data_IF_245786014821
#
_entry.id   IF_245786014821
#
_cell.length_a   1.000
_cell.length_b   1.000
_cell.length_c   1.000
_cell.angle_alpha   90.00
_cell.angle_beta   90.00
_cell.angle_gamma   90.00
#
_symmetry.space_group_name_H-M   'P 1'
#
loop_
_entity.id
_entity.type
_entity.pdbx_description
1 polymer ?
#
# COMPACT_ATOMS: atom_id res chain seq x y z
N UNK A 1 -3.77 -3.09 -14.89
CA UNK A 1 -3.74 -4.04 -16.06
C UNK A 1 -3.49 -5.63 -14.83
N UNK A 2 -2.46 -5.41 -13.97
CA UNK A 2 -2.09 -6.11 -13.03
C UNK A 2 -3.46 -6.90 -12.31
N UNK A 3 -3.86 -6.02 -11.50
CA UNK A 3 -4.90 -5.84 -10.32
C UNK A 3 -6.54 -6.33 -11.07
N UNK A 4 -6.29 -5.97 -12.46
CA UNK A 4 -7.93 -6.37 -13.28
C UNK A 4 -7.52 -7.54 -13.77
N UNK A 5 -6.51 -7.82 -14.33
CA UNK A 5 -6.51 -9.65 -14.49
C UNK A 5 -6.36 -10.29 -13.33
N UNK A 6 -6.10 -9.90 -12.06
CA UNK A 6 -6.16 -10.70 -10.32
C UNK A 6 -7.98 -10.91 -10.37
N UNK A 7 -8.19 -9.68 -10.11
CA UNK A 7 -10.07 -9.74 -10.03
C UNK A 7 -10.69 -10.67 -11.09
N UNK A 8 -10.60 -10.23 -12.23
CA UNK A 8 -10.73 -11.39 -13.10
C UNK A 8 -10.46 -12.67 -13.38
N UNK A 9 -9.77 -13.36 -12.63
CA UNK A 9 -8.88 -14.53 -12.17
C UNK A 9 -9.30 -15.05 -10.50
N UNK A 10 -9.69 -14.20 -9.78
CA UNK A 10 -9.78 -14.79 -8.40
C UNK A 10 -11.41 -14.88 -8.08
N UNK A 11 -12.03 -13.83 -8.55
CA UNK A 11 -13.90 -13.23 -8.05
C UNK A 11 -14.44 -14.42 -9.11
N UNK A 12 -14.32 -14.91 -10.16
CA UNK A 12 -14.95 -16.19 -10.04
C UNK A 12 -14.94 -17.39 -9.57
N UNK A 13 -13.54 -18.09 -8.89
CA UNK A 13 -12.75 -19.05 -8.21
C UNK A 13 -13.17 -19.13 -6.56
N UNK A 14 -13.14 -17.42 -5.98
CA UNK A 14 -14.18 -17.71 -4.96
C UNK A 14 -15.60 -17.62 -4.50
N UNK A 15 -16.38 -17.26 -5.91
CA UNK A 15 -17.64 -17.64 -5.87
C UNK A 15 -17.65 -19.77 -6.21
N UNK A 16 -17.55 -19.98 -7.11
CA UNK A 16 -17.44 -21.22 -7.66
C UNK A 16 -16.79 -22.09 -6.08
N UNK A 17 -15.98 -21.82 -5.28
CA UNK A 17 -15.43 -22.72 -4.18
C UNK A 17 -16.61 -22.09 -3.09
N UNK A 18 -17.85 -21.51 -3.43
CA UNK A 18 -18.42 -20.90 -1.49
C UNK A 18 -17.96 -20.14 -0.75
N UNK A 19 -16.28 -19.40 -1.32
CA UNK A 19 -15.46 -18.48 -0.28
C UNK A 19 -16.29 -17.61 0.13
N UNK A 20 -16.03 -16.66 1.19
CA UNK A 20 -16.17 -15.76 1.48
C UNK A 20 -15.33 -14.55 0.54
N UNK A 21 -16.32 -13.50 -0.66
CA UNK A 21 -15.01 -12.68 -1.04
C UNK A 21 -14.90 -11.34 0.23
N UNK A 22 -13.47 -11.32 0.37
CA UNK A 22 -12.77 -10.07 1.30
C UNK A 22 -12.42 -10.69 2.67
N UNK A 23 -12.20 -12.01 2.74
CA UNK A 23 -11.32 -12.13 3.72
C UNK A 23 -9.62 -12.09 3.70
N UNK A 24 -9.93 -10.64 3.14
CA UNK A 24 -8.26 -10.27 3.16
C UNK A 24 -7.06 -10.81 3.19
N UNK A 25 -6.22 -10.97 3.61
CA UNK A 25 -4.73 -11.82 2.85
C UNK A 25 -4.80 -13.32 3.08
N UNK A 26 -5.85 -13.70 4.38
CA UNK A 26 -6.48 -15.55 3.91
C UNK A 26 -7.16 -15.96 2.27
N UNK A 27 -7.36 -15.02 2.15
CA UNK A 27 -8.19 -15.11 0.74
C UNK A 27 -6.88 -15.44 -0.49
N UNK A 28 -5.68 -15.47 -0.65
CA UNK A 28 -4.53 -16.02 -1.55
C UNK A 28 -4.31 -17.27 -0.81
N UNK A 29 -4.17 -17.30 0.48
CA UNK A 29 -3.35 -18.58 1.48
C UNK A 29 -4.62 -19.87 1.48
N UNK A 30 -5.82 -19.14 1.67
CA UNK A 30 -6.79 -20.36 1.69
C UNK A 30 -7.33 -20.52 0.11
N UNK A 31 -8.24 -19.76 -0.03
CA UNK A 31 -8.60 -20.02 -1.75
C UNK A 31 -8.05 -20.84 -2.42
N UNK A 32 -6.98 -19.78 -3.09
CA UNK A 32 -6.79 -19.99 -4.39
C UNK A 32 -5.75 -21.64 -4.14
N UNK A 33 -5.05 -21.88 -2.89
CA UNK A 33 -4.89 -23.50 -2.89
C UNK A 33 -5.61 -24.84 -3.26
N UNK A 34 -6.77 -24.40 -2.58
CA UNK A 34 -7.96 -25.31 -3.32
C UNK A 34 -8.39 -25.59 -4.41
N UNK A 35 -8.41 -24.22 -5.04
CA UNK A 35 -8.52 -24.03 -6.29
C UNK A 35 -7.17 -24.90 -7.02
N UNK A 36 -6.20 -24.22 -6.56
CA UNK A 36 -5.29 -24.74 -7.55
C UNK A 36 -5.61 -26.67 -7.37
N UNK A 37 -5.72 -27.43 -6.10
CA UNK A 37 -5.97 -28.64 -5.65
C UNK A 37 -6.99 -29.81 -6.44
N UNK A 38 -8.31 -28.64 -7.43
CA UNK A 38 -9.27 -28.89 -7.83
C UNK A 38 -9.19 -29.31 -9.52
N UNK A 39 -7.73 -28.20 -9.38
CA UNK A 39 -7.34 -28.60 -11.28
C UNK A 39 -5.85 -29.59 -11.73
N UNK A 40 -6.27 -29.80 -12.71
CA UNK A 40 -5.62 -31.41 -12.87
C UNK A 40 -3.78 -30.33 -13.53
N UNK A 41 -2.88 -31.09 -12.21
CA UNK A 41 -1.28 -30.58 -11.91
C UNK A 41 -1.52 -29.48 -11.28
N UNK A 42 -2.54 -28.96 -10.76
CA UNK A 42 -2.68 -28.22 -9.78
C UNK A 42 -1.32 -27.72 -8.83
N UNK A 43 -0.76 -28.67 -8.45
CA UNK A 43 0.93 -28.51 -7.87
C UNK A 43 1.73 -27.83 -8.27
N UNK A 44 2.33 -28.17 -9.76
CA UNK A 44 3.00 -27.06 -10.62
C UNK A 44 2.48 -26.08 -10.35
N UNK A 45 1.05 -25.59 -10.95
CA UNK A 45 0.26 -24.13 -11.28
C UNK A 45 0.66 -23.41 -9.74
N UNK A 46 0.46 -23.83 -8.72
CA UNK A 46 0.28 -23.55 -7.26
C UNK A 46 1.97 -23.27 -6.76
N UNK A 47 2.79 -23.96 -7.15
CA UNK A 47 4.57 -23.52 -7.34
C UNK A 47 4.83 -22.27 -8.05
N UNK A 48 4.24 -22.54 -8.91
CA UNK A 48 4.57 -21.60 -10.23
C UNK A 48 4.27 -20.18 -9.80
N UNK A 49 2.75 -19.94 -8.96
CA UNK A 49 2.40 -18.82 -8.50
C UNK A 49 3.21 -18.64 -7.11
N UNK A 50 3.25 -19.38 -6.10
CA UNK A 50 3.83 -19.19 -5.01
C UNK A 50 5.84 -18.64 -5.70
N UNK A 51 6.05 -19.06 -6.10
CA UNK A 51 7.20 -18.54 -6.33
C UNK A 51 7.42 -17.05 -7.55
N UNK A 52 6.37 -17.11 -8.22
CA UNK A 52 6.00 -15.41 -8.94
C UNK A 52 5.87 -14.48 -7.90
N UNK A 53 4.96 -14.47 -6.87
CA UNK A 53 4.04 -13.95 -5.52
C UNK A 53 5.86 -13.77 -4.95
N UNK A 54 6.42 -14.40 -4.52
CA UNK A 54 7.65 -14.35 -3.51
C UNK A 54 8.67 -13.43 -4.59
N UNK A 55 8.48 -13.42 -5.84
CA UNK A 55 9.70 -12.47 -6.26
C UNK A 55 9.07 -11.01 -6.42
N UNK A 56 7.73 -10.88 -6.57
CA UNK A 56 6.58 -9.82 -6.28
C UNK A 56 7.30 -8.96 -5.19
N UNK A 57 6.97 -9.80 -3.90
CA UNK A 57 6.80 -9.50 -2.77
C UNK A 57 8.17 -9.32 -2.24
N UNK A 58 9.10 -10.12 -2.68
CA UNK A 58 10.97 -9.44 -2.35
C UNK A 58 10.91 -8.01 -2.87
N UNK A 59 10.79 -8.26 -4.36
CA UNK A 59 11.13 -6.22 -5.08
C UNK A 59 10.02 -5.28 -4.24
N UNK A 60 9.14 -5.71 -3.77
CA UNK A 60 8.34 -4.70 -3.44
C UNK A 60 9.03 -4.10 -1.80
N UNK A 61 8.94 -4.93 -0.94
CA UNK A 61 10.10 -5.36 0.26
C UNK A 61 11.16 -4.21 0.05
N UNK A 62 12.10 -4.23 -1.36
CA UNK A 62 13.23 -3.79 -1.17
C UNK A 62 12.88 -2.01 -1.82
N UNK A 63 12.20 -1.65 -2.50
CA UNK A 63 11.68 -0.28 -2.51
C UNK A 63 11.31 -0.06 -1.13
N UNK A 64 10.32 -0.75 -0.15
CA UNK A 64 10.27 0.11 0.68
C UNK A 64 11.17 0.42 2.21
N UNK A 65 11.87 -0.74 1.70
CA UNK A 65 13.27 -0.31 3.06
C UNK A 65 13.99 0.48 1.98
N UNK A 66 14.39 0.86 0.87
CA UNK A 66 15.12 1.82 0.30
C UNK A 66 14.92 3.36 0.62
N UNK A 67 13.24 3.57 0.91
CA UNK A 67 12.50 4.74 1.46
C UNK A 67 13.58 5.36 2.88
N UNK A 68 13.69 4.81 3.94
CA UNK A 68 14.16 5.09 5.24
C UNK A 68 15.73 4.64 5.14
N UNK A 69 16.12 3.75 4.76
CA UNK A 69 17.64 3.82 3.96
C UNK A 69 18.11 5.23 3.12
N UNK A 70 17.64 5.54 2.32
CA UNK A 70 18.22 6.83 1.85
C UNK A 70 17.88 8.25 2.74
N UNK A 71 16.76 8.08 3.33
CA UNK A 71 16.51 9.28 4.67
C UNK A 71 17.79 9.24 5.44
N UNK A 72 18.39 8.04 5.71
CA UNK A 72 19.03 7.73 6.65
C UNK A 72 20.63 8.29 6.44
N UNK A 73 20.61 8.35 5.25
CA UNK A 73 21.60 8.52 4.50
C UNK A 73 22.11 9.45 4.32
N UNK A 74 20.74 10.52 3.69
CA UNK A 74 20.99 11.77 3.27
C UNK A 74 20.88 12.88 4.86
N UNK A 75 20.23 12.30 5.59
CA UNK A 75 19.86 13.20 6.89
C UNK A 75 20.81 13.22 7.88
N UNK A 76 20.99 11.61 8.89
CA UNK A 76 21.62 10.73 9.69
C UNK A 76 23.21 10.88 9.00
N UNK A 77 23.22 10.99 7.66
CA UNK A 77 25.25 10.52 7.11
C UNK A 77 25.42 9.22 7.11
N UNK A 78 24.47 8.30 7.64
CA UNK A 78 24.79 6.53 8.15
C UNK A 78 25.23 6.00 6.50
N UNK A 79 26.35 5.04 7.25
CA UNK A 79 26.74 4.08 5.97
C UNK A 79 25.61 3.08 5.46
N UNK A 80 25.53 3.47 4.29
CA UNK A 80 24.17 2.23 3.67
C UNK A 80 24.12 0.75 4.73
N UNK A 81 25.26 0.35 4.97
CA UNK A 81 24.89 -1.06 5.35
C UNK A 81 25.03 -0.76 7.11
N UNK A 82 25.47 0.26 7.49
CA UNK A 82 24.62 0.66 8.85
C UNK A 82 22.73 0.61 8.96
N UNK A 83 22.45 1.59 7.81
CA UNK A 83 21.25 2.00 7.81
C UNK A 83 19.92 0.75 7.72
N UNK A 84 20.55 0.06 6.48
CA UNK A 84 19.73 -0.89 6.26
C UNK A 84 19.84 -2.36 7.15
N UNK A 85 20.94 -2.72 7.94
CA UNK A 85 20.57 -3.68 9.15
C UNK A 85 19.78 -3.46 10.23
N UNK A 86 20.16 -1.77 10.45
CA UNK A 86 18.90 -1.20 11.50
C UNK A 86 17.63 -1.53 11.72
N UNK A 87 17.47 -0.68 10.06
CA UNK A 87 16.10 -0.43 9.62
C UNK A 87 15.21 -2.19 9.33
N UNK A 88 16.09 -3.06 8.61
CA UNK A 88 15.42 -4.33 8.42
C UNK A 88 15.74 -5.05 9.84
N UNK A 89 16.05 -5.26 10.50
CA UNK A 89 16.12 -5.24 11.86
C UNK A 89 14.93 -4.68 12.88
N UNK A 90 14.49 -3.66 12.75
CA UNK A 90 13.73 -3.10 13.03
C UNK A 90 12.35 -3.24 12.68
N UNK A 91 12.13 -3.72 11.45
CA UNK A 91 11.03 -4.56 11.20
C UNK A 91 11.22 -5.60 11.02
N UNK A 92 11.83 -6.75 11.52
CA UNK A 92 11.60 -7.88 11.62
C UNK A 92 11.45 -8.09 12.77
N UNK A 93 11.64 -7.41 14.10
CA UNK A 93 11.09 -7.33 15.16
C UNK A 93 9.23 -6.87 15.19
N UNK A 94 9.20 -5.83 14.51
CA UNK A 94 8.09 -5.28 14.58
C UNK A 94 6.84 -6.52 13.71
N UNK A 95 7.76 -6.93 12.41
CA UNK A 95 7.23 -7.69 11.93
C UNK A 95 6.55 -9.67 12.84
N UNK A 96 7.79 -10.15 13.43
CA UNK A 96 7.05 -10.85 14.92
C UNK A 96 5.93 -10.53 15.30
N UNK A 97 6.08 -9.55 15.96
CA UNK A 97 4.67 -9.04 17.05
C UNK A 97 3.26 -8.81 15.73
N UNK A 98 3.79 -8.65 14.59
CA UNK A 98 2.13 -8.55 13.85
C UNK A 98 1.77 -10.28 13.59
N UNK A 99 2.86 -11.30 13.08
CA UNK A 99 2.79 -12.36 12.65
C UNK A 99 2.32 -13.59 14.13
N UNK A 100 2.45 -12.96 14.89
CA UNK A 100 2.22 -13.44 16.37
C UNK A 100 0.56 -13.06 16.96
N UNK A 101 0.43 -12.13 16.72
CA UNK A 101 -0.77 -11.37 16.67
C UNK A 101 -1.98 -12.34 15.58
N UNK A 102 -1.78 -12.72 14.78
CA UNK A 102 -2.61 -13.81 14.40
C UNK A 102 -2.58 -15.43 14.70
N UNK A 103 -2.16 -15.45 15.87
CA UNK A 103 -1.92 -16.78 16.70
C UNK A 103 -2.16 -16.50 17.70
N UNK A 104 -1.35 -17.09 18.67
CA UNK A 104 -1.06 -17.03 20.04
C UNK A 104 -1.36 -15.56 20.90
N UNK A 105 -0.76 -14.43 19.79
CA UNK A 105 -0.54 -13.32 20.76
C UNK A 105 -1.91 -12.59 20.40
N UNK A 106 -3.17 -13.30 20.45
CA UNK A 106 -4.64 -12.64 20.49
C UNK A 106 -5.26 -11.08 21.10
N UNK A 107 -3.88 -10.89 21.28
CA UNK A 107 -4.35 -9.22 22.17
C UNK A 107 -5.44 -8.42 21.16
N UNK A 108 -6.25 -8.12 21.57
CA UNK A 108 -7.37 -7.20 20.85
C UNK A 108 -7.19 -5.86 21.41
N UNK A 109 -6.79 -5.36 20.72
CA UNK A 109 -6.94 -3.60 20.59
C UNK A 109 -8.12 -2.81 20.15
N UNK A 110 -8.54 -1.70 21.02
CA UNK A 110 -9.48 -1.07 20.68
C UNK A 110 -9.67 -0.03 19.85
N UNK A 111 -8.32 0.82 20.10
CA UNK A 111 -8.41 1.96 19.39
C UNK A 111 -8.65 2.42 18.26
N UNK A 112 -8.64 1.75 17.32
CA UNK A 112 -9.68 1.93 15.99
C UNK A 112 -10.97 1.37 15.71
N UNK A 113 -11.43 0.27 15.95
CA UNK A 113 -12.77 0.13 15.65
C UNK A 113 -12.98 -1.05 17.03
N UNK A 114 -14.58 -0.42 17.34
CA UNK A 114 -15.35 -1.59 18.23
C UNK A 114 -15.53 -2.98 18.28
N UNK A 115 -14.71 -3.74 17.13
CA UNK A 115 -14.91 -5.10 17.19
C UNK A 115 -13.31 -5.87 17.76
N UNK A 116 -12.85 -5.01 17.94
CA UNK A 116 -11.34 -5.41 18.33
C UNK A 116 -10.37 -5.92 17.02
N UNK A 117 -9.46 -5.48 17.27
CA UNK A 117 -8.08 -5.59 15.96
C UNK A 117 -7.18 -5.60 16.83
N UNK A 118 -6.21 -6.73 15.45
CA UNK A 118 -5.11 -7.37 16.24
C UNK A 118 -4.05 -6.38 16.18
N UNK A 119 -2.50 -6.74 16.75
CA UNK A 119 -1.64 -6.29 16.33
C UNK A 119 -1.23 -5.72 15.01
N UNK A 120 -1.41 -6.54 13.94
CA UNK A 120 -1.21 -6.41 12.73
C UNK A 120 -2.47 -5.80 11.94
N UNK A 121 -3.60 -5.65 12.34
CA UNK A 121 -4.82 -5.11 11.74
C UNK A 121 -4.54 -3.05 12.21
N UNK A 122 -4.51 -2.87 13.59
CA UNK A 122 -4.00 -2.04 13.69
C UNK A 122 -2.23 -1.15 13.11
N UNK A 123 -1.72 -1.74 12.86
CA UNK A 123 -0.19 -1.59 11.96
C UNK A 123 -1.18 -1.03 10.70
N UNK A 124 -1.74 -2.17 9.91
CA UNK A 124 -2.48 -1.82 8.67
C UNK A 124 -3.48 -0.36 8.76
N UNK A 125 -4.35 -0.68 9.39
CA UNK A 125 -5.07 0.60 9.94
C UNK A 125 -4.10 1.94 9.67
N UNK A 126 -3.25 1.93 10.94
CA UNK A 126 -2.56 3.32 11.19
C UNK A 126 -1.61 3.25 9.60
N UNK A 127 -0.97 2.62 8.99
CA UNK A 127 -0.28 2.60 7.76
C UNK A 127 -1.18 3.06 6.38
N UNK A 128 -2.39 2.20 6.37
CA UNK A 128 -3.15 2.15 4.70
C UNK A 128 -3.91 3.34 5.20
N UNK A 129 -4.74 3.74 6.37
CA UNK A 129 -5.61 4.56 6.39
C UNK A 129 -5.22 5.60 6.81
N UNK A 130 -4.07 6.04 7.45
CA UNK A 130 -3.80 7.29 7.96
C UNK A 130 -2.20 7.94 7.25
N UNK A 131 -1.30 7.20 7.71
CA UNK A 131 -0.17 7.62 7.60
C UNK A 131 -0.22 7.96 5.96
N UNK A 132 -0.39 6.99 4.82
CA UNK A 132 -0.38 6.99 3.30
C UNK A 132 -1.52 8.50 3.06
N UNK A 133 -2.31 8.27 3.43
CA UNK A 133 -3.51 9.56 2.84
C UNK A 133 -2.67 10.64 3.57
N UNK A 134 -2.58 10.73 4.77
CA UNK A 134 -2.17 12.11 4.96
C UNK A 134 -0.62 12.23 4.48
N UNK A 135 -0.15 11.88 4.45
CA UNK A 135 1.65 11.64 3.47
C UNK A 135 1.35 12.45 2.30
N UNK A 136 0.29 11.85 1.72
CA UNK A 136 -0.42 12.15 0.07
C UNK A 136 -1.20 13.46 -0.13
N UNK A 137 -2.12 13.55 1.41
CA UNK A 137 -2.37 15.74 1.61
C UNK A 137 -1.16 16.27 1.64
N UNK A 138 -0.45 16.66 3.05
CA UNK A 138 0.86 17.26 2.60
C UNK A 138 1.69 17.26 1.43
N UNK A 139 1.95 16.25 0.97
CA UNK A 139 2.68 16.06 -0.25
C UNK A 139 2.03 17.01 -1.28
N UNK A 140 0.90 16.98 -1.37
CA UNK A 140 0.03 17.43 -2.55
C UNK A 140 -0.28 18.85 -2.32
N UNK A 141 -0.28 19.49 -0.96
CA UNK A 141 -0.21 20.83 -0.05
C UNK A 141 0.92 21.48 -0.43
N UNK A 142 2.01 21.01 -0.12
CA UNK A 142 3.54 21.23 -0.27
C UNK A 142 3.74 21.34 -1.81
N UNK A 143 3.19 20.90 -3.03
CA UNK A 143 3.52 20.97 -4.47
C UNK A 143 2.74 21.98 -4.54
N UNK A 144 1.42 22.59 -4.63
CA UNK A 144 0.55 23.20 -4.73
C UNK A 144 0.79 24.59 -4.40
N UNK A 145 1.27 24.46 -2.76
CA UNK A 145 0.96 26.06 -2.32
C UNK A 145 2.16 26.12 -2.00
N UNK A 146 3.23 25.37 -1.64
CA UNK A 146 4.48 25.88 -1.00
C UNK A 146 5.69 26.26 -2.13
N UNK A 147 5.69 24.65 -3.10
CA UNK A 147 6.53 24.64 -4.37
C UNK A 147 6.24 25.72 -5.45
N UNK A 148 4.83 25.88 -6.21
CA UNK A 148 4.18 26.22 -6.62
C UNK A 148 4.66 25.33 -8.19
N UNK A 149 3.29 25.92 -9.10
CA UNK A 149 3.19 24.83 -10.00
C UNK A 149 4.56 25.18 -11.34
N UNK A 150 5.16 26.20 -11.54
CA UNK A 150 5.91 26.99 -11.91
C UNK A 150 7.54 26.27 -11.91
N UNK A 151 7.38 26.05 -10.38
CA UNK A 151 8.84 25.23 -10.19
C UNK A 151 8.76 23.65 -10.68
N UNK A 152 7.61 22.97 -10.61
CA UNK A 152 7.36 21.88 -10.24
C UNK A 152 7.22 21.83 -11.99
N UNK A 153 6.53 22.33 -13.11
CA UNK A 153 6.73 22.12 -14.53
C UNK A 153 8.33 22.78 -15.19
N UNK A 154 8.98 23.39 -14.13
CA UNK A 154 10.02 23.41 -14.63
C UNK A 154 11.15 22.09 -14.75
N UNK A 155 11.04 22.04 -13.47
CA UNK A 155 11.49 20.18 -12.99
C UNK A 155 11.23 18.78 -14.62
N UNK A 156 9.93 19.54 -14.86
CA UNK A 156 9.50 18.18 -16.13
C UNK A 156 10.16 18.42 -17.17
N UNK A 157 10.38 19.92 -17.84
CA UNK A 157 11.23 20.42 -18.87
C UNK A 157 12.68 20.09 -18.69
N UNK A 158 13.64 19.55 -18.03
CA UNK A 158 14.92 19.45 -17.52
C UNK A 158 14.53 17.81 -17.86
N UNK A 159 14.55 17.43 -19.21
CA UNK A 159 14.89 15.78 -19.42
C UNK A 159 14.08 15.36 -20.78
N UNK A 160 13.14 16.49 -20.84
CA UNK A 160 12.03 16.36 -21.91
C UNK A 160 12.43 17.00 -23.27
N UNK A 161 12.80 16.38 -24.56
CA UNK A 161 12.97 17.36 -25.65
C UNK A 161 11.87 17.85 -26.20
N UNK A 162 10.46 17.27 -26.17
CA UNK A 162 8.76 17.61 -26.40
C UNK A 162 8.08 18.37 -25.35
N UNK A 163 7.83 19.68 -26.12
CA UNK A 163 7.08 20.36 -25.41
C UNK A 163 5.53 19.55 -24.87
N UNK A 164 5.02 19.83 -23.95
CA UNK A 164 4.57 19.25 -22.92
C UNK A 164 3.58 19.49 -23.16
N UNK A 165 2.69 18.79 -24.36
CA UNK A 165 1.57 19.45 -24.83
C UNK A 165 -0.17 19.23 -24.34
N UNK A 166 0.43 18.87 -22.88
CA UNK A 166 -0.81 18.59 -21.67
C UNK A 166 -0.82 19.13 -20.42
N UNK A 167 0.37 20.60 -20.76
CA UNK A 167 0.50 21.37 -19.58
C UNK A 167 -0.79 21.89 -18.84
N UNK A 168 -1.86 22.39 -19.80
CA UNK A 168 -2.66 22.95 -18.87
C UNK A 168 -3.24 21.61 -18.11
N UNK A 169 -3.86 20.82 -18.68
CA UNK A 169 -4.92 19.65 -18.09
C UNK A 169 -3.61 19.24 -16.89
N UNK A 170 -2.53 18.89 -16.75
CA UNK A 170 -1.77 18.69 -15.64
C UNK A 170 -1.31 19.38 -14.36
N UNK A 171 -1.40 21.08 -15.14
CA UNK A 171 -1.39 22.07 -14.28
C UNK A 171 -3.27 21.74 -13.17
N UNK A 172 -3.97 21.89 -14.07
CA UNK A 172 -5.42 21.51 -13.24
C UNK A 172 -5.60 20.71 -12.54
N UNK A 173 -4.92 19.36 -12.88
CA UNK A 173 -4.51 18.37 -12.11
C UNK A 173 -3.91 18.26 -10.62
N UNK A 174 -2.87 18.80 -10.74
CA UNK A 174 -1.77 18.77 -9.62
C UNK A 174 -2.65 19.96 -8.66
N UNK A 175 -3.14 21.06 -9.81
CA UNK A 175 -3.01 22.06 -8.29
C UNK A 175 -4.54 22.07 -7.90
N UNK A 176 -5.64 21.60 -8.39
CA UNK A 176 -7.39 21.46 -7.98
C UNK A 176 -7.26 19.76 -7.95
N UNK A 177 -6.87 18.66 -8.68
CA UNK A 177 -7.72 17.53 -8.91
C UNK A 177 -6.59 16.56 -7.81
N UNK A 178 -5.70 17.03 -7.82
CA UNK A 178 -4.85 15.81 -6.72
C UNK A 178 -4.93 16.15 -5.36
N UNK A 179 -4.81 17.82 -4.71
CA UNK A 179 -4.97 18.25 -3.69
C UNK A 179 -6.54 17.61 -2.61
N UNK A 180 -7.96 17.74 -3.62
CA UNK A 180 -9.41 17.61 -3.46
C UNK A 180 -9.57 16.20 -3.86
N UNK A 181 -8.54 15.94 -4.53
CA UNK A 181 -8.92 13.90 -4.66
C UNK A 181 -8.01 13.55 -3.12
N UNK A 182 -6.96 14.00 -3.08
CA UNK A 182 -6.39 13.73 -1.84
C UNK A 182 -7.00 13.88 -0.14
N UNK A 183 -7.64 15.11 -0.37
CA UNK A 183 -8.67 15.40 0.58
C UNK A 183 -9.74 14.56 0.89
N UNK A 184 -10.21 14.10 -0.36
CA UNK A 184 -11.83 13.43 -0.40
C UNK A 184 -11.28 11.97 0.24
N UNK A 185 -10.36 11.06 -0.29
CA UNK A 185 -9.83 10.02 0.53
C UNK A 185 -9.65 10.12 1.69
N UNK A 186 -8.89 11.51 2.57
CA UNK A 186 -8.34 11.67 3.91
C UNK A 186 -9.67 11.32 4.98
N UNK A 187 -10.87 12.82 4.13
CA UNK A 187 -12.25 13.07 4.54
C UNK A 187 -12.98 11.30 5.15
N UNK A 188 -12.69 10.37 3.91
CA UNK A 188 -13.65 9.32 3.66
C UNK A 188 -12.64 8.27 4.89
N UNK A 189 -11.53 8.26 4.92
CA UNK A 189 -11.16 7.34 5.65
C UNK A 189 -11.14 7.64 7.17
N UNK A 190 -10.83 8.87 7.43
CA UNK A 190 -11.26 9.17 8.91
C UNK A 190 -12.75 9.11 9.82
N UNK A 191 -13.71 8.42 8.47
CA UNK A 191 -15.15 7.97 8.87
C UNK A 191 -15.40 9.38 9.25
N UNK A 192 -15.29 10.83 8.80
CA UNK A 192 -15.55 12.27 9.05
C UNK A 192 -16.72 12.45 7.70
N UNK A 193 -16.58 11.63 6.73
CA UNK A 193 -17.67 11.69 5.14
C UNK A 193 -18.75 10.69 6.01
N UNK A 194 -18.48 9.62 6.64
CA UNK A 194 -19.37 8.66 6.70
C UNK A 194 -20.52 9.63 7.96
N UNK A 195 -20.08 10.18 8.73
CA UNK A 195 -21.07 11.12 9.70
C UNK A 195 -21.62 12.68 9.19
N UNK A 196 -20.98 12.77 7.71
CA UNK A 196 -21.75 14.11 7.46
C UNK A 196 -22.68 13.87 6.58
N UNK A 197 -22.46 12.46 5.73
CA UNK A 197 -23.21 11.95 4.64
C UNK A 197 -24.63 11.31 5.24
N UNK A 198 -24.28 10.96 6.99
CA UNK A 198 -25.52 10.09 7.96
C UNK A 198 -25.43 8.85 7.14
N UNK A 199 -24.48 8.05 7.23
CA UNK A 199 -24.29 6.38 7.04
C UNK A 199 -23.25 6.05 8.08
#
# INVERSE_FOLDING_TARGET
>A
MAALLAGIAIMPAVFAFNQEPGAGPGLMFGTLPNIFASMPLGNLFGLMFFVLVFFAAVTSAISLLEVPVSWAMDSLKWSRTKAVWIFAGLCFVIGIGASLSNGPWEQKFYFFSKDGQNFFDVLDYLTSNILLPLGGVFMSLFITFVWGYDNAFKEIKIGSKNNFAIGGFWKMSMMVGVPLMMALVFLQQTGVLAKLIGQ
#
